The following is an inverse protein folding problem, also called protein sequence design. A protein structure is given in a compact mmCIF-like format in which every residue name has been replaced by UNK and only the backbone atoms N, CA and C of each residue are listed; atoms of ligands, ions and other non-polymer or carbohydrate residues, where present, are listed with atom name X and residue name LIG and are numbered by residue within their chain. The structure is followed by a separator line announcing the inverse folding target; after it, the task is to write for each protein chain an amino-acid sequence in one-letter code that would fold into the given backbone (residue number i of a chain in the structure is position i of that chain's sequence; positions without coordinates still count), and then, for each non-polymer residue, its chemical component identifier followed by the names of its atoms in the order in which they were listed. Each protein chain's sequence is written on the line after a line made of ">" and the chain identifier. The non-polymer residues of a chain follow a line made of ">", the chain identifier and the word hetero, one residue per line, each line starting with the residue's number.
data_IF_894041339931
#
_entry.id   IF_894041339931
#
_cell.length_a   1.000
_cell.length_b   1.000
_cell.length_c   1.000
_cell.angle_alpha   90.00
_cell.angle_beta   90.00
_cell.angle_gamma   90.00
#
_symmetry.space_group_name_H-M   'P 1'
#
loop_
_entity.id
_entity.type
_entity.pdbx_description
1 polymer ?
#
# COMPACT_ATOMS: atom_id res chain seq x y z
N UNK A 1 -2.07 -4.56 -1.08
CA UNK A 1 -2.22 -3.44 -0.80
C UNK A 1 -3.16 -2.81 -1.55
N UNK A 2 -4.65 -1.94 -0.45
CA UNK A 2 -5.19 -1.18 -1.52
C UNK A 2 -4.39 0.37 -1.88
N UNK A 3 -4.46 0.77 -2.85
CA UNK A 3 -4.56 1.76 -3.47
C UNK A 3 -3.06 2.69 -2.21
N UNK A 4 -1.93 1.58 -2.27
CA UNK A 4 -0.53 1.79 -1.27
C UNK A 4 -0.02 3.20 -1.73
N UNK A 5 0.39 3.52 -3.21
CA UNK A 5 0.78 5.03 -3.46
C UNK A 5 0.22 6.43 -2.56
N UNK A 6 -1.32 6.53 -3.03
CA UNK A 6 -2.63 7.09 -2.73
C UNK A 6 -2.49 7.54 -1.35
N UNK A 7 -1.58 6.84 -0.11
CA UNK A 7 -1.72 7.30 1.04
C UNK A 7 -0.70 7.98 1.50
N UNK A 8 0.03 8.22 0.32
CA UNK A 8 1.68 9.23 0.36
C UNK A 8 1.39 10.55 0.03
N UNK A 9 1.71 11.73 0.46
CA UNK A 9 1.66 12.81 0.55
C UNK A 9 2.77 12.92 -0.73
N UNK A 10 2.46 13.72 -1.37
CA UNK A 10 3.81 14.69 -1.87
C UNK A 10 4.31 15.79 -1.51
N UNK A 11 5.52 16.51 -1.16
CA UNK A 11 5.68 17.93 -0.66
C UNK A 11 5.14 19.15 -1.62
N UNK A 12 5.07 19.80 -1.43
CA UNK A 12 4.37 21.04 -2.40
C UNK A 12 5.35 21.55 -3.18
N UNK A 13 6.30 21.74 -3.15
CA UNK A 13 7.65 21.91 -3.54
C UNK A 13 7.71 20.78 -5.41
N UNK A 14 7.13 19.41 -4.94
CA UNK A 14 7.75 18.48 -5.68
C UNK A 14 6.28 18.17 -6.75
N UNK A 15 5.23 18.51 -6.16
CA UNK A 15 4.33 18.45 -6.70
C UNK A 15 3.85 18.60 -8.64
N UNK A 16 4.75 19.90 -8.66
CA UNK A 16 4.98 20.46 -9.90
C UNK A 16 5.76 19.06 -10.79
N UNK A 17 6.38 18.09 -10.86
CA UNK A 17 7.02 17.32 -11.19
C UNK A 17 5.76 15.89 -11.85
N UNK A 18 4.30 16.35 -11.15
CA UNK A 18 3.46 15.54 -10.90
C UNK A 18 2.33 16.55 -12.07
N UNK A 19 2.63 17.47 -13.05
CA UNK A 19 1.58 18.22 -13.75
C UNK A 19 1.20 17.28 -14.77
N UNK A 20 -0.21 17.21 -15.00
CA UNK A 20 -0.86 16.88 -16.20
C UNK A 20 -1.66 17.94 -16.86
N UNK A 21 -1.72 18.05 -18.21
CA UNK A 21 -2.32 18.95 -19.03
C UNK A 21 -3.30 18.17 -19.49
N UNK A 22 -4.26 18.88 -19.49
CA UNK A 22 -5.69 18.34 -20.06
C UNK A 22 -6.53 19.50 -20.72
N UNK A 23 -7.26 18.61 -22.02
CA UNK A 23 -8.39 19.39 -22.38
C UNK A 23 -9.62 19.29 -22.15
N UNK A 24 -10.81 20.74 -21.64
CA UNK A 24 -11.53 20.69 -21.05
C UNK A 24 -12.65 19.96 -21.82
N UNK A 25 -12.07 20.78 -23.31
CA UNK A 25 -13.29 20.27 -24.36
C UNK A 25 -12.16 20.13 -25.58
N UNK A 26 -12.79 18.85 -26.34
CA UNK A 26 -11.50 19.05 -27.81
C UNK A 26 -12.37 19.95 -28.85
N UNK A 27 -13.50 20.48 -28.40
CA UNK A 27 -13.63 21.45 -29.65
C UNK A 27 -12.82 22.76 -29.81
N UNK A 28 -12.60 23.54 -28.19
CA UNK A 28 -11.99 25.25 -28.13
C UNK A 28 -10.94 24.47 -27.29
N UNK A 29 -10.40 23.84 -27.03
CA UNK A 29 -9.33 22.63 -26.47
C UNK A 29 -8.68 24.05 -25.75
N UNK A 30 -9.54 24.46 -24.51
CA UNK A 30 -8.36 24.91 -23.60
C UNK A 30 -7.74 23.93 -22.39
N UNK A 31 -6.58 24.63 -22.37
CA UNK A 31 -5.43 23.65 -21.77
C UNK A 31 -6.08 24.02 -19.93
N UNK A 32 -6.33 22.98 -19.46
CA UNK A 32 -6.17 22.70 -18.08
C UNK A 32 -5.04 22.18 -17.05
N UNK A 33 -4.54 22.99 -15.84
CA UNK A 33 -3.56 22.37 -14.94
C UNK A 33 -3.70 21.51 -14.07
N UNK A 34 -3.69 20.27 -13.60
CA UNK A 34 -3.91 19.43 -12.89
C UNK A 34 -2.44 19.02 -12.03
N UNK A 35 -2.33 18.80 -10.94
CA UNK A 35 -1.17 18.64 -9.91
C UNK A 35 -1.59 17.64 -9.25
N UNK A 36 -0.41 15.98 -9.30
CA UNK A 36 -1.12 15.57 -7.86
C UNK A 36 -0.81 15.97 -7.01
N UNK A 37 -1.42 15.41 -5.74
CA UNK A 37 -1.00 15.73 -4.29
C UNK A 37 -0.51 14.32 -3.90
N UNK A 38 -0.29 13.45 -4.15
CA UNK A 38 -0.13 12.08 -3.63
C UNK A 38 0.84 11.38 -4.67
N UNK A 39 1.64 10.54 -4.59
CA UNK A 39 2.42 9.47 -5.15
C UNK A 39 1.53 8.77 -6.29
N UNK A 40 1.82 9.11 -7.36
CA UNK A 40 1.53 8.67 -8.32
C UNK A 40 1.55 7.11 -9.24
N UNK A 41 0.71 6.18 -9.65
CA UNK A 41 1.38 5.22 -10.07
C UNK A 41 2.00 5.15 -11.63
N UNK A 42 3.04 4.61 -11.86
CA UNK A 42 3.88 4.31 -13.35
C UNK A 42 5.02 5.59 -13.50
N UNK A 43 5.34 6.22 -11.88
CA UNK A 43 6.10 7.23 -11.77
C UNK A 43 7.59 6.38 -11.65
N UNK A 44 8.95 6.62 -11.91
CA UNK A 44 9.55 6.13 -11.59
C UNK A 44 10.09 5.66 -10.54
N UNK A 45 10.20 6.88 -9.44
CA UNK A 45 10.50 7.22 -8.44
C UNK A 45 9.46 6.15 -7.16
N UNK A 46 8.32 5.97 -7.62
CA UNK A 46 7.03 5.64 -6.57
C UNK A 46 7.15 4.36 -5.94
N UNK A 47 7.82 3.32 -7.05
CA UNK A 47 7.95 2.36 -5.75
C UNK A 47 9.02 2.53 -4.58
N UNK A 48 10.22 3.06 -4.72
CA UNK A 48 11.26 3.50 -4.26
C UNK A 48 10.80 4.29 -3.54
N UNK A 49 9.41 5.63 -3.30
CA UNK A 49 8.70 6.24 -2.22
C UNK A 49 7.94 5.24 -1.16
N UNK A 50 7.27 4.49 -1.74
CA UNK A 50 6.72 3.53 -1.10
C UNK A 50 7.67 2.56 -0.42
N UNK A 51 8.41 2.11 -0.91
CA UNK A 51 9.66 1.16 0.03
C UNK A 51 10.21 2.27 1.28
N UNK A 52 10.68 3.83 0.68
CA UNK A 52 11.45 4.18 1.78
C UNK A 52 10.47 4.53 2.99
N UNK A 53 9.12 4.36 3.26
CA UNK A 53 7.77 5.44 3.07
C UNK A 53 7.59 3.67 4.54
N UNK A 54 7.98 2.60 3.85
CA UNK A 54 7.35 1.42 4.71
C UNK A 54 8.11 1.08 5.69
N UNK A 55 9.64 1.30 5.15
CA UNK A 55 10.96 0.75 6.13
C UNK A 55 10.43 1.67 7.10
N UNK A 56 10.20 3.15 7.25
CA UNK A 56 10.28 4.22 8.28
C UNK A 56 9.80 3.45 9.09
N UNK A 57 8.29 3.39 8.28
CA UNK A 57 6.89 3.27 9.80
C UNK A 57 7.45 1.89 10.38
N UNK A 58 8.34 1.21 9.62
CA UNK A 58 8.46 -0.39 10.19
C UNK A 58 9.31 -0.12 11.36
N UNK A 59 10.47 0.90 11.18
CA UNK A 59 10.96 1.19 12.88
C UNK A 59 10.77 1.28 13.88
N UNK A 60 9.35 2.13 13.72
CA UNK A 60 8.54 2.26 15.16
C UNK A 60 8.21 1.09 15.53
N UNK A 61 8.31 -0.21 14.96
CA UNK A 61 7.34 -0.98 15.43
C UNK A 61 8.80 -2.57 15.73
N UNK A 62 9.69 -1.92 15.69
CA UNK A 62 10.81 -3.44 15.75
C UNK A 62 10.67 -3.48 17.00
N UNK A 63 10.69 -3.03 18.21
CA UNK A 63 10.51 -3.41 19.37
C UNK A 63 9.52 -4.76 19.91
N UNK A 64 8.64 -4.02 19.36
CA UNK A 64 6.37 -4.75 19.10
C UNK A 64 6.88 -5.86 18.75
N UNK A 65 6.96 -6.13 17.37
CA UNK A 65 7.02 -7.57 16.33
C UNK A 65 8.14 -7.25 16.00
N UNK A 66 9.12 -7.73 16.26
CA UNK A 66 10.29 -7.85 15.72
C UNK A 66 10.53 -8.74 14.08
N UNK A 67 9.41 -9.88 14.78
CA UNK A 67 9.59 -11.11 13.61
C UNK A 67 8.60 -10.75 12.51
N UNK A 68 8.02 -9.75 12.80
CA UNK A 68 6.82 -9.80 11.70
C UNK A 68 7.30 -8.07 11.03
N UNK A 69 8.10 -7.15 11.89
CA UNK A 69 8.73 -6.30 11.38
C UNK A 69 9.71 -6.83 10.19
N UNK A 70 10.72 -7.84 10.59
CA UNK A 70 11.28 -8.35 9.55
C UNK A 70 10.63 -9.08 8.76
N UNK A 71 9.65 -9.97 8.51
CA UNK A 71 8.97 -10.73 6.91
C UNK A 71 8.72 -9.52 6.61
N UNK A 72 7.66 -8.35 7.22
CA UNK A 72 7.46 -7.09 6.35
C UNK A 72 8.68 -6.53 5.57
N UNK A 73 9.57 -6.69 5.93
CA UNK A 73 10.88 -5.64 5.50
C UNK A 73 11.13 -6.61 4.22
N UNK A 74 11.30 -8.03 3.91
CA UNK A 74 11.88 -8.97 3.22
C UNK A 74 10.49 -9.26 2.43
N UNK A 75 9.57 -9.64 2.31
CA UNK A 75 8.31 -10.18 2.08
C UNK A 75 7.38 -9.29 1.12
N UNK A 76 7.83 -7.93 1.52
CA UNK A 76 7.17 -6.59 0.73
C UNK A 76 7.71 -6.64 -0.66
N UNK A 77 7.11 -6.54 -1.70
CA UNK A 77 7.12 -6.87 -3.27
C UNK A 77 5.97 -5.38 -4.01
N UNK A 78 6.71 -3.82 -3.42
CA UNK A 78 6.27 -2.60 -3.86
C UNK A 78 5.31 -2.38 -2.98
N UNK A 79 3.87 -3.21 -3.73
CA UNK A 79 2.54 -2.77 -3.14
C UNK A 79 1.71 -4.26 -2.48
N UNK A 80 2.44 -5.30 -3.00
CA UNK A 80 2.30 -6.75 -2.36
C UNK A 80 2.99 -7.09 -1.46
N UNK A 81 2.28 -7.82 -0.50
CA UNK A 81 3.11 -8.87 0.72
C UNK A 81 3.00 -10.47 0.64
N UNK A 82 4.09 -10.82 -0.06
CA UNK A 82 4.12 -12.63 0.00
C UNK A 82 5.31 -13.41 1.15
N UNK A 83 5.13 -13.84 1.89
CA UNK A 83 5.50 -14.93 3.13
C UNK A 83 5.23 -16.34 3.16
N UNK A 84 5.78 -16.92 3.66
CA UNK A 84 5.56 -18.37 4.04
C UNK A 84 6.19 -18.62 5.13
N UNK A 85 5.18 -19.27 6.07
CA UNK A 85 5.53 -20.26 7.64
C UNK A 85 4.40 -21.56 8.16
N UNK A 86 4.96 -21.90 9.13
CA UNK A 86 3.99 -22.42 9.39
C UNK A 86 2.57 -21.91 9.92
N UNK A 87 1.66 -22.91 10.01
CA UNK A 87 0.11 -21.92 10.23
C UNK A 87 -0.57 -21.16 11.27
N UNK A 88 0.34 -21.55 12.67
CA UNK A 88 -0.02 -20.39 13.39
C UNK A 88 0.63 -19.38 13.38
N UNK A 89 1.95 -19.27 12.59
CA UNK A 89 2.97 -18.17 12.15
C UNK A 89 1.83 -17.01 11.22
N UNK A 90 1.13 -17.60 10.46
CA UNK A 90 0.89 -16.94 9.30
C UNK A 90 -0.32 -16.42 9.57
N UNK A 91 -0.96 -17.17 10.68
CA UNK A 91 -1.92 -16.11 11.22
C UNK A 91 -1.99 -14.89 12.18
N UNK A 92 -0.81 -15.25 13.06
CA UNK A 92 0.02 -14.00 13.84
C UNK A 92 0.42 -12.83 13.04
N UNK A 93 1.20 -13.55 11.94
CA UNK A 93 1.45 -12.51 11.24
C UNK A 93 0.80 -11.21 10.25
N UNK A 94 -0.44 -12.35 9.60
CA UNK A 94 -1.79 -11.68 9.06
C UNK A 94 -2.33 -10.49 10.41
N UNK A 95 -2.34 -10.55 11.34
CA UNK A 95 -3.01 -10.15 12.16
C UNK A 95 -2.05 -8.90 12.85
N UNK A 96 -0.62 -9.02 13.18
CA UNK A 96 0.26 -8.16 13.58
C UNK A 96 0.67 -6.91 12.03
N UNK A 97 0.62 -7.93 11.00
CA UNK A 97 1.14 -6.57 9.85
C UNK A 97 -0.26 -6.03 9.41
N UNK A 98 -1.33 -6.41 9.28
CA UNK A 98 -2.80 -6.08 9.55
C UNK A 98 -2.75 -4.11 10.36
N UNK A 99 -2.60 -4.39 11.64
CA UNK A 99 -2.08 -3.64 12.44
C UNK A 99 -0.96 -2.53 12.40
N UNK A 100 -0.01 -3.07 11.82
CA UNK A 100 1.35 -2.43 11.86
C UNK A 100 0.59 -1.70 10.87
N UNK A 101 0.64 -1.74 9.31
CA UNK A 101 0.13 -0.75 7.98
C UNK A 101 -1.12 -0.24 8.21
N UNK A 102 -1.94 -0.36 8.88
CA UNK A 102 -3.30 0.26 9.14
C UNK A 102 -2.46 1.48 10.10
N UNK A 103 -1.71 1.27 10.94
CA UNK A 103 -1.04 2.38 11.54
C UNK A 103 -0.69 3.26 10.86
N UNK A 104 -0.57 3.15 9.18
CA UNK A 104 0.57 4.16 8.25
C UNK A 104 -0.92 4.84 7.15
N UNK A 105 -2.44 4.08 7.97
CA UNK A 105 -2.80 4.26 6.67
C UNK A 105 -2.98 3.21 5.46
N UNK A 106 -2.04 2.20 5.45
CA UNK A 106 -1.87 1.34 4.23
C UNK A 106 -3.36 0.20 4.61
N UNK A 107 -4.32 -0.46 4.05
CA UNK A 107 -5.07 -1.30 4.25
C UNK A 107 -4.73 -2.85 3.16
N UNK A 108 -4.02 -3.55 4.02
CA UNK A 108 -3.99 -5.43 3.48
C UNK A 108 -5.56 -5.44 2.71
N UNK A 109 -5.63 -6.17 1.97
CA UNK A 109 -7.05 -6.92 1.70
C UNK A 109 -6.18 -8.24 0.58
N UNK A 110 -7.15 -9.16 0.22
CA UNK A 110 -6.88 -9.88 -0.15
C UNK A 110 -6.16 -11.17 0.04
N UNK A 111 -6.28 -11.52 1.18
CA UNK A 111 -5.23 -12.73 1.80
C UNK A 111 -5.60 -14.24 1.52
N UNK A 112 -4.50 -14.47 0.54
CA UNK A 112 -4.53 -15.96 0.16
C UNK A 112 -3.61 -16.73 0.81
N UNK A 113 -4.20 -18.11 1.83
CA UNK A 113 -3.21 -19.03 1.92
C UNK A 113 -4.04 -20.65 1.75
N UNK A 114 -2.59 -21.22 2.11
CA UNK A 114 -2.90 -23.06 2.15
C UNK A 114 -3.56 -22.93 3.18
N UNK A 115 -3.72 -22.03 4.19
CA UNK A 115 -3.95 -22.47 5.69
C UNK A 115 -5.67 -21.66 5.77
N UNK A 116 -6.30 -22.47 5.61
CA UNK A 116 -8.03 -22.09 5.68
C UNK A 116 -8.66 -21.30 6.19
N UNK A 117 -7.96 -20.72 7.74
CA UNK A 117 -8.03 -19.92 8.61
C UNK A 117 -8.17 -18.82 8.47
N UNK A 118 -7.07 -18.37 7.23
CA UNK A 118 -6.51 -16.66 6.06
C UNK A 118 -7.41 -16.77 5.51
N UNK A 119 -7.78 -17.73 4.78
CA UNK A 119 -9.06 -17.24 3.41
C UNK A 119 -10.02 -16.77 3.97
N UNK A 120 -11.08 -17.39 4.94
CA UNK A 120 -12.21 -17.38 5.10
C UNK A 120 -12.62 -15.72 5.44
N UNK A 121 -11.92 -15.02 5.64
CA UNK A 121 -12.53 -13.75 6.04
C UNK A 121 -12.28 -12.78 4.96
N UNK A 122 -11.73 -13.56 3.52
CA UNK A 122 -11.87 -12.41 2.49
C UNK A 122 -13.16 -13.04 1.30
N UNK A 123 -13.52 -13.80 1.92
CA UNK A 123 -15.05 -14.61 0.76
C UNK A 123 -15.96 -13.25 1.34
N UNK A 124 -16.24 -13.28 2.56
CA UNK A 124 -17.72 -12.31 3.54
C UNK A 124 -17.88 -10.86 2.80
N UNK A 125 -16.67 -10.21 2.88
CA UNK A 125 -16.67 -8.47 2.35
C UNK A 125 -16.71 -8.64 1.14
N UNK A 126 -16.75 -9.09 -0.10
CA UNK A 126 -16.56 -9.41 -1.50
C UNK A 126 -18.40 -9.51 -1.94
N UNK A 127 -19.29 -10.03 -1.55
CA UNK A 127 -20.73 -10.17 -1.45
C UNK A 127 -21.62 -8.92 -1.00
N UNK A 128 -21.03 -8.04 -0.07
CA UNK A 128 -21.51 -7.00 0.41
C UNK A 128 -21.47 -5.83 -0.10
N UNK A 129 -20.52 -5.77 -1.43
CA UNK A 129 -20.66 -4.67 -2.08
C UNK A 129 -21.16 -4.47 -3.64
N UNK A 130 -21.56 -5.36 -4.03
CA UNK A 130 -22.82 -5.82 -5.08
C UNK A 130 -24.29 -4.81 -5.36
#
# INVERSE_FOLDING_TARGET
>A
MVKAFLQIIVQECDRDAQRILWYDDLCNRNILEYRFIRVIFGATPSPYILGATLQKHLEGYQSIYPETVQMLRDDTYVDDIQGGGDSKDVVQFREEATTILAGAGFQLHKWHSNVLLVDTDSNEKEEERT
#
